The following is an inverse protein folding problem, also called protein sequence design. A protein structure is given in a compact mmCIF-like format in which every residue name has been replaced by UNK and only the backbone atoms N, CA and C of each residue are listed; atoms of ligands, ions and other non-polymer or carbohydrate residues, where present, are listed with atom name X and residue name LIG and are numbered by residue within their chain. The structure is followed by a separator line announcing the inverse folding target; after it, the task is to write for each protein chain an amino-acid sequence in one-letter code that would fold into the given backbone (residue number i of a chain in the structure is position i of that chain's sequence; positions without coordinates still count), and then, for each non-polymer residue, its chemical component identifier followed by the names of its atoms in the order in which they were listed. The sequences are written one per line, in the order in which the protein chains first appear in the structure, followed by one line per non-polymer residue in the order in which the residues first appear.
data_IF_400224061578
#
_entry.id   IF_400224061578
#
_cell.length_a   1.000
_cell.length_b   1.000
_cell.length_c   1.000
_cell.angle_alpha   90.00
_cell.angle_beta   90.00
_cell.angle_gamma   90.00
#
_symmetry.space_group_name_H-M   'P 1'
#
loop_
_entity.id
_entity.type
_entity.pdbx_description
1 polymer ?
#
# COMPACT_ATOMS: atom_id res chain seq x y z
N UNK A 1 19.41 4.37 -11.67
CA UNK A 1 17.88 4.19 -11.10
C UNK A 1 18.15 3.46 -9.93
N UNK A 2 17.55 3.90 -8.54
CA UNK A 2 17.57 3.47 -7.23
C UNK A 2 16.63 2.76 -7.43
N UNK A 3 16.22 1.59 -7.21
CA UNK A 3 15.31 1.09 -6.99
C UNK A 3 14.13 1.37 -5.31
N UNK A 4 13.34 1.79 -5.00
CA UNK A 4 12.68 2.45 -3.83
C UNK A 4 12.39 0.85 -3.24
N UNK A 5 13.56 0.71 -1.64
CA UNK A 5 13.18 -0.08 -0.88
C UNK A 5 12.43 0.41 -0.21
N UNK A 6 11.48 -0.17 0.39
CA UNK A 6 10.95 -0.05 1.35
C UNK A 6 10.93 -1.42 2.38
N UNK A 7 10.41 -1.58 3.56
CA UNK A 7 10.77 -2.19 4.64
C UNK A 7 9.18 -2.63 5.16
N UNK A 8 8.90 -4.03 5.23
CA UNK A 8 7.38 -4.39 6.07
C UNK A 8 7.76 -4.85 7.30
N UNK A 9 7.53 -4.02 8.41
CA UNK A 9 7.56 -4.39 9.98
C UNK A 9 6.46 -4.88 10.27
N UNK A 10 6.19 -6.41 11.23
CA UNK A 10 5.20 -6.88 11.14
C UNK A 10 4.68 -6.90 12.76
N UNK A 11 3.39 -6.43 13.32
CA UNK A 11 3.47 -6.46 15.04
C UNK A 11 1.86 -7.40 15.31
N UNK A 12 1.65 -7.50 15.93
CA UNK A 12 0.18 -8.52 16.02
C UNK A 12 -0.48 -7.69 15.81
N UNK A 13 -0.94 -6.10 15.66
CA UNK A 13 -2.00 -5.67 15.26
C UNK A 13 -1.94 -4.61 14.44
N UNK A 14 -0.55 -4.74 13.98
CA UNK A 14 -0.24 -3.72 12.84
C UNK A 14 0.66 -3.90 11.47
N UNK A 15 0.80 -3.52 10.78
CA UNK A 15 2.07 -3.74 9.86
C UNK A 15 2.36 -2.33 9.54
N UNK A 16 3.83 -2.25 9.32
CA UNK A 16 4.15 -0.68 9.32
C UNK A 16 5.13 -1.09 7.74
N UNK A 17 4.95 0.03 6.73
CA UNK A 17 5.64 0.51 5.81
C UNK A 17 6.82 1.60 5.96
N UNK A 18 7.63 1.03 5.69
CA UNK A 18 8.78 2.31 5.84
C UNK A 18 9.38 2.68 4.84
N UNK A 19 8.88 3.94 4.34
CA UNK A 19 10.09 3.97 2.83
C UNK A 19 10.64 4.96 3.03
N UNK A 20 11.96 4.76 2.46
CA UNK A 20 13.39 5.09 2.46
C UNK A 20 13.43 6.49 2.09
N UNK A 21 13.32 6.78 0.42
CA UNK A 21 13.28 7.97 0.13
C UNK A 21 12.44 9.42 0.92
N UNK A 22 11.17 9.22 1.75
CA UNK A 22 10.55 10.67 2.21
C UNK A 22 10.45 10.10 3.52
N UNK A 23 11.21 9.07 4.26
CA UNK A 23 11.50 8.64 6.02
C UNK A 23 9.22 8.92 6.21
N UNK A 24 8.72 7.97 5.12
CA UNK A 24 7.80 8.37 5.15
C UNK A 24 6.90 6.67 6.32
N UNK A 25 5.85 6.59 7.18
CA UNK A 25 5.57 5.55 7.74
C UNK A 25 4.20 5.65 7.18
N UNK A 26 3.43 3.97 6.69
CA UNK A 26 2.51 3.86 5.99
C UNK A 26 2.04 3.03 7.64
N UNK A 27 1.00 3.09 8.24
CA UNK A 27 0.30 1.57 9.24
C UNK A 27 -0.96 1.48 8.43
N UNK A 28 -1.11 0.00 8.75
CA UNK A 28 -1.75 -1.15 8.08
C UNK A 28 -2.30 -1.49 9.45
N UNK A 29 -3.38 -0.98 9.67
CA UNK A 29 -4.21 -1.88 10.42
C UNK A 29 -4.86 -3.35 10.53
N UNK A 30 -4.31 -4.27 11.73
CA UNK A 30 -4.57 -5.79 10.94
C UNK A 30 -5.53 -6.09 12.04
N UNK A 31 -5.99 -5.50 12.83
CA UNK A 31 -6.68 -5.76 14.37
C UNK A 31 -8.17 -6.12 13.78
N UNK A 32 -8.51 -6.32 12.54
CA UNK A 32 -10.19 -6.19 12.23
C UNK A 32 -10.85 -5.01 12.22
N UNK A 33 -10.20 -3.91 12.55
CA UNK A 33 -11.48 -2.60 12.20
C UNK A 33 -11.41 -2.58 10.63
N UNK A 34 -13.07 -1.81 10.61
CA UNK A 34 -12.75 -1.22 9.67
C UNK A 34 -12.48 -0.21 9.41
N UNK A 35 -12.66 0.30 8.37
CA UNK A 35 -12.26 2.09 7.99
C UNK A 35 -13.24 3.33 8.97
N UNK A 36 -13.02 4.39 9.23
CA UNK A 36 -13.80 5.30 9.79
C UNK A 36 -14.65 5.36 8.34
N UNK A 37 -15.89 6.40 9.42
CA UNK A 37 -17.04 6.09 8.35
C UNK A 37 -16.85 8.10 7.07
N UNK A 38 -15.88 8.61 7.89
CA UNK A 38 -15.37 9.92 7.23
C UNK A 38 -13.96 9.90 7.57
N UNK A 39 -12.80 9.07 6.77
CA UNK A 39 -11.76 9.52 6.81
C UNK A 39 -10.91 10.48 6.45
N UNK A 40 -10.12 10.92 7.47
CA UNK A 40 -9.32 11.96 7.38
C UNK A 40 -8.35 11.67 5.74
N UNK A 41 -8.40 12.99 5.45
CA UNK A 41 -7.39 12.93 4.09
C UNK A 41 -6.14 13.10 4.29
N UNK A 42 -5.29 12.16 4.13
CA UNK A 42 -4.13 12.54 4.13
C UNK A 42 -3.01 11.79 2.72
N UNK A 43 -1.70 11.86 2.74
CA UNK A 43 -1.28 11.54 1.94
C UNK A 43 -1.06 10.09 1.58
N UNK A 44 -0.69 9.47 2.70
CA UNK A 44 -1.09 8.34 2.58
C UNK A 44 -2.22 7.46 2.82
N UNK A 45 -3.42 7.77 3.50
CA UNK A 45 -4.63 7.40 3.85
C UNK A 45 -4.47 7.10 4.61
N UNK A 46 -5.70 5.83 5.04
CA UNK A 46 -6.40 4.96 6.15
C UNK A 46 -5.72 3.59 5.60
N UNK A 47 -5.40 2.83 6.02
CA UNK A 47 -5.31 1.58 5.31
C UNK A 47 -5.53 0.32 6.27
N UNK A 48 -6.71 -0.59 6.50
CA UNK A 48 -6.64 -1.77 6.76
C UNK A 48 -5.97 -2.87 6.19
N UNK A 49 -5.79 -4.20 6.68
CA UNK A 49 -5.43 -5.13 6.32
C UNK A 49 -5.88 -6.71 6.87
N UNK A 50 -5.93 -7.81 5.80
CA UNK A 50 -5.95 -9.26 6.71
C UNK A 50 -5.10 -9.65 5.03
N UNK A 51 -4.97 -10.68 5.97
CA UNK A 51 -4.80 -12.20 5.60
C UNK A 51 -5.58 -13.03 4.70
N UNK A 52 -5.27 -13.54 3.36
CA UNK A 52 -6.27 -13.79 2.37
C UNK A 52 -4.80 -15.31 2.29
N UNK A 53 -4.89 -15.96 3.31
CA UNK A 53 -4.02 -17.68 2.92
C UNK A 53 -2.30 -17.14 3.28
N UNK A 54 -2.03 -16.88 2.29
CA UNK A 54 -0.13 -16.39 2.55
C UNK A 54 0.18 -14.93 1.92
N UNK A 55 -1.35 -13.90 0.99
CA UNK A 55 -1.61 -13.17 0.69
C UNK A 55 -2.08 -11.80 1.80
N UNK A 56 -1.35 -11.19 2.39
CA UNK A 56 -2.05 -10.06 2.44
C UNK A 56 -2.33 -8.92 2.04
N UNK A 57 -3.84 -8.46 2.18
CA UNK A 57 -4.86 -7.95 1.34
C UNK A 57 -4.72 -6.53 2.27
N UNK A 58 -4.33 -5.20 1.52
CA UNK A 58 -4.21 -4.10 2.01
C UNK A 58 -5.52 -3.38 1.35
N UNK A 59 -6.31 -2.33 1.85
CA UNK A 59 -7.71 -1.32 1.61
C UNK A 59 -6.94 -0.18 1.90
N UNK A 60 -7.24 0.95 1.56
CA UNK A 60 -6.99 2.44 1.66
C UNK A 60 -7.76 2.44 0.93
N UNK A 61 -8.61 4.40 1.71
CA UNK A 61 -9.16 4.88 1.20
C UNK A 61 -8.61 6.35 2.35
N UNK A 62 -9.20 7.49 1.93
CA UNK A 62 -9.39 8.88 2.30
C UNK A 62 -7.74 9.47 1.92
N UNK A 63 -7.34 8.90 0.88
CA UNK A 63 -5.58 9.46 -0.22
C UNK A 63 -5.80 10.94 -0.80
N UNK A 64 -5.24 12.04 -0.49
CA UNK A 64 -5.11 13.19 -0.87
C UNK A 64 -5.08 13.08 -2.66
N UNK A 65 -5.98 14.24 -2.66
CA UNK A 65 -6.01 14.08 -4.17
C UNK A 65 -4.65 14.51 -4.87
N UNK A 66 -4.19 15.75 -3.79
CA UNK A 66 -2.65 16.19 -4.28
C UNK A 66 -1.91 15.40 -3.92
N UNK A 67 -2.15 13.71 -3.53
CA UNK A 67 -0.54 12.98 -3.63
C UNK A 67 -0.67 12.21 -4.71
N UNK A 68 0.61 11.53 -5.06
CA UNK A 68 1.18 10.97 -6.42
C UNK A 68 0.43 9.49 -5.68
N UNK A 69 0.03 9.06 -6.97
CA UNK A 69 -0.45 7.40 -6.42
C UNK A 69 0.59 6.30 -7.37
N UNK A 70 1.28 6.97 -8.15
CA UNK A 70 2.59 6.66 -8.92
C UNK A 70 3.13 7.29 -9.23
N UNK A 71 4.50 7.32 -10.20
CA UNK A 71 5.47 8.18 -10.91
C UNK A 71 5.10 8.21 -11.98
N UNK A 72 3.87 7.98 -12.38
CA UNK A 72 3.42 8.70 -13.99
C UNK A 72 2.64 9.89 -13.77
N UNK A 73 1.95 10.18 -12.81
CA UNK A 73 0.73 10.95 -12.50
C UNK A 73 -0.13 10.92 -12.57
N UNK A 74 -0.81 9.23 -12.87
CA UNK A 74 -1.76 9.34 -12.79
C UNK A 74 -3.25 9.78 -12.36
N UNK A 75 -3.65 10.87 -12.49
CA UNK A 75 -4.75 11.43 -12.16
C UNK A 75 -5.56 11.15 -10.80
N UNK A 76 -6.11 11.23 -9.43
CA UNK A 76 -7.08 10.82 -8.73
C UNK A 76 -8.14 11.95 -7.98
N UNK A 77 -9.18 11.12 -7.47
CA UNK A 77 -9.52 11.81 -6.47
C UNK A 77 -9.72 11.62 -5.14
N UNK A 78 -10.25 12.49 -4.16
CA UNK A 78 -10.84 11.79 -3.19
C UNK A 78 -11.68 10.35 -2.85
N UNK A 79 -12.00 9.93 -3.89
CA UNK A 79 -13.30 9.06 -4.28
C UNK A 79 -12.27 7.93 -4.25
N UNK A 80 -10.85 8.23 -4.39
CA UNK A 80 -9.82 7.00 -4.94
C UNK A 80 -9.60 5.72 -3.36
N UNK A 81 -10.13 4.61 -4.09
CA UNK A 81 -9.66 3.26 -3.16
C UNK A 81 -8.81 2.73 -3.48
N UNK A 82 -7.69 2.31 -2.98
CA UNK A 82 -6.55 1.38 -3.34
C UNK A 82 -6.34 0.07 -2.59
N UNK A 83 -6.44 -0.75 -3.44
CA UNK A 83 -6.48 -2.14 -3.07
C UNK A 83 -4.91 -2.67 -3.65
N UNK A 84 -4.49 -3.38 -2.41
CA UNK A 84 -3.35 -4.04 -2.49
C UNK A 84 -3.03 -5.36 -2.23
N UNK A 85 -2.52 -6.50 -3.03
CA UNK A 85 -2.03 -8.03 -2.62
C UNK A 85 -0.77 -8.05 -2.49
N UNK A 86 -0.25 -7.87 -1.32
CA UNK A 86 1.22 -8.59 -1.11
C UNK A 86 1.58 -9.91 -1.37
N UNK A 87 2.43 -10.85 -2.09
CA UNK A 87 2.58 -11.69 -2.17
C UNK A 87 3.93 -12.07 -2.22
N UNK A 88 4.73 -12.88 -0.84
CA UNK A 88 5.79 -13.41 -0.96
C UNK A 88 6.41 -14.32 -1.92
N UNK A 89 7.11 -13.69 -2.82
CA UNK A 89 7.25 -15.02 -4.27
C UNK A 89 8.39 -16.05 -3.69
N UNK A 90 9.83 -15.56 -2.69
CA UNK A 90 10.93 -16.12 -2.18
C UNK A 90 11.10 -15.29 -0.96
N UNK A 91 12.36 -15.80 -0.83
CA UNK A 91 13.23 -14.95 0.49
C UNK A 91 13.59 -14.07 0.45
N UNK A 92 13.58 -13.31 -1.40
CA UNK A 92 14.26 -12.04 -1.49
C UNK A 92 13.48 -10.92 -2.43
N UNK A 93 11.98 -12.18 -2.87
CA UNK A 93 10.75 -11.19 -3.71
C UNK A 93 9.76 -11.12 -3.00
N UNK A 94 8.92 -9.84 -3.38
CA UNK A 94 7.76 -9.57 -2.66
C UNK A 94 7.06 -9.05 -4.07
N UNK A 95 6.12 -9.90 -4.43
CA UNK A 95 4.72 -9.42 -5.30
C UNK A 95 3.98 -8.47 -4.74
N UNK A 96 3.73 -7.25 -5.25
CA UNK A 96 2.67 -6.49 -4.91
C UNK A 96 1.60 -6.18 -6.22
N UNK A 97 0.59 -6.52 -6.45
CA UNK A 97 -0.27 -6.25 -7.37
C UNK A 97 -1.32 -5.04 -6.46
N UNK A 98 -1.50 -4.09 -7.20
CA UNK A 98 -2.00 -3.03 -6.72
C UNK A 98 -3.52 -2.34 -8.15
N UNK A 99 -4.41 -2.39 -7.51
CA UNK A 99 -6.34 -1.90 -7.70
C UNK A 99 -6.17 -0.78 -7.60
N UNK A 100 -6.51 0.42 -8.93
CA UNK A 100 -6.46 1.36 -8.84
C UNK A 100 -8.16 1.62 -8.70
N UNK A 101 -9.23 1.83 -7.78
CA UNK A 101 -10.58 2.17 -8.08
C UNK A 101 -11.13 3.64 -7.84
N UNK A 102 -11.10 4.66 -9.01
CA UNK A 102 -11.63 5.67 -8.82
C UNK A 102 -12.57 6.19 -9.76
N UNK A 103 -14.19 5.95 -9.31
CA UNK A 103 -14.86 6.19 -10.36
C UNK A 103 -15.00 8.00 -10.77
N UNK A 104 -14.65 8.55 -10.49
CA UNK A 104 -14.79 9.99 -10.67
C UNK A 104 -13.79 10.18 -11.26
N UNK A 105 -12.43 9.39 -11.93
CA UNK A 105 -11.79 9.49 -12.81
C UNK A 105 -11.47 8.30 -14.00
N UNK A 106 -12.00 7.46 -13.39
CA UNK A 106 -11.47 6.13 -14.58
C UNK A 106 -12.88 5.40 -14.37
N UNK A 107 -13.25 4.91 -16.05
CA UNK A 107 -14.37 4.73 -16.69
C UNK A 107 -14.61 3.07 -15.71
N UNK A 108 -13.45 2.49 -15.20
CA UNK A 108 -13.47 1.19 -14.45
C UNK A 108 -11.97 1.37 -14.02
N UNK A 109 -11.85 0.41 -12.49
CA UNK A 109 -10.31 -0.12 -11.91
C UNK A 109 -9.82 -0.94 -13.10
N UNK A 110 -8.17 -0.41 -12.60
CA UNK A 110 -7.20 -0.85 -13.03
C UNK A 110 -6.27 -1.02 -11.94
N UNK A 111 -5.61 -2.50 -12.40
CA UNK A 111 -4.67 -3.01 -11.81
C UNK A 111 -2.93 -3.16 -12.76
N UNK A 112 -1.88 -3.18 -11.76
CA UNK A 112 -0.91 -2.74 -12.13
C UNK A 112 -0.02 -3.94 -10.77
N UNK A 113 0.87 -4.78 -11.48
CA UNK A 113 1.75 -5.66 -10.67
C UNK A 113 3.63 -5.33 -10.71
N UNK A 114 3.82 -5.44 -9.58
CA UNK A 114 5.51 -5.09 -9.51
C UNK A 114 5.92 -5.78 -8.54
N UNK A 115 7.53 -6.33 -8.69
CA UNK A 115 8.19 -7.22 -7.44
C UNK A 115 8.92 -6.10 -7.14
N UNK A 116 9.07 -6.40 -6.24
CA UNK A 116 9.87 -5.92 -5.04
C UNK A 116 11.09 -6.72 -4.68
N UNK A 117 12.44 -6.50 -4.82
CA UNK A 117 13.20 -7.21 -3.93
C UNK A 117 13.45 -6.80 -2.23
N UNK A 118 13.24 -7.64 -1.63
CA UNK A 118 13.61 -6.95 0.01
C UNK A 118 15.14 -7.21 -0.28
N UNK A 119 15.54 -6.35 0.76
CA UNK A 119 16.47 -6.32 1.34
C UNK A 119 17.26 -7.57 2.48
N UNK A 120 18.54 -7.98 2.33
CA UNK A 120 19.05 -9.13 2.62
C UNK A 120 18.82 -8.48 4.39
N UNK A 121 18.82 -9.27 5.41
CA UNK A 121 18.43 -9.40 6.79
C UNK A 121 20.03 -8.46 7.11
N UNK A 122 19.89 -7.53 7.10
CA UNK A 122 20.98 -7.28 8.22
C UNK A 122 22.13 -7.94 9.54
N UNK A 123 22.95 -8.81 8.95
CA UNK A 123 23.09 -10.04 9.95
C UNK A 123 23.82 -9.47 11.10
N UNK A 124 23.07 -9.18 12.35
CA UNK A 124 23.90 -8.98 13.86
C UNK A 124 24.64 -9.91 14.06
#
# INVERSE_FOLDING_TARGET
MRRRAFELRQFTDVVLLLFDHDHGVRRIYMDGRGHPDHPATTSMGHSIGKYEGEVLVVDTIGISDKAWIDFQGHPHTDALRVTERFRRLDQKSLEVQTTIDDPKTYQKPWTKTVIHYLRAPDRQ
#
